data_IF_649686051460
#
_entry.id   IF_649686051460
#
_cell.length_a   1.000
_cell.length_b   1.000
_cell.length_c   1.000
_cell.angle_alpha   90.00
_cell.angle_beta   90.00
_cell.angle_gamma   90.00
#
_symmetry.space_group_name_H-M   'P 1'
#
loop_
_entity.id
_entity.type
_entity.pdbx_description
1 polymer ?
#
# COMPACT_ATOMS: atom_id res chain seq x y z
N UNK A 1 17.99 3.57 -7.91
CA UNK A 1 16.58 3.48 -7.80
C UNK A 1 16.03 2.57 -9.04
N UNK A 2 16.48 1.15 -9.41
CA UNK A 2 16.36 0.25 -10.03
C UNK A 2 16.50 -1.63 -9.49
N UNK A 3 15.90 -1.44 -8.32
CA UNK A 3 15.72 -2.33 -7.90
C UNK A 3 14.54 -3.44 -7.24
N UNK A 4 13.14 -2.54 -7.76
CA UNK A 4 11.79 -3.32 -6.91
C UNK A 4 11.07 -4.28 -8.13
N UNK A 5 11.73 -3.80 -9.27
CA UNK A 5 10.73 -4.12 -10.72
C UNK A 5 11.13 -5.98 -10.61
N UNK A 6 12.76 -6.28 -10.32
CA UNK A 6 13.04 -7.60 -10.91
C UNK A 6 12.47 -8.68 -9.42
N UNK A 7 11.94 -7.73 -8.44
CA UNK A 7 11.39 -9.24 -7.03
C UNK A 7 10.06 -9.38 -7.17
N UNK A 8 8.78 -9.38 -8.24
CA UNK A 8 7.87 -9.26 -7.80
C UNK A 8 6.90 -10.65 -8.72
N UNK A 9 7.86 -10.99 -9.75
CA UNK A 9 8.02 -11.50 -10.63
C UNK A 9 7.12 -12.59 -10.65
N UNK A 10 6.14 -13.38 -9.66
CA UNK A 10 5.21 -14.45 -9.84
C UNK A 10 4.35 -14.62 -9.18
N UNK A 11 3.04 -15.00 -8.95
CA UNK A 11 1.52 -14.66 -8.72
C UNK A 11 2.08 -15.03 -6.65
N UNK A 12 2.88 -16.26 -6.36
CA UNK A 12 3.29 -16.87 -5.41
C UNK A 12 4.05 -15.87 -4.34
N UNK A 13 4.57 -14.74 -4.63
CA UNK A 13 5.42 -13.90 -4.11
C UNK A 13 4.29 -12.47 -3.76
N UNK A 14 3.29 -12.20 -4.18
CA UNK A 14 2.48 -11.14 -3.52
C UNK A 14 1.54 -12.00 -2.53
N UNK A 15 1.29 -13.39 -2.34
CA UNK A 15 0.41 -13.60 -0.87
C UNK A 15 1.89 -13.30 0.25
N UNK A 16 3.62 -13.73 -0.04
CA UNK A 16 3.89 -13.55 0.99
C UNK A 16 4.82 -11.98 1.12
N UNK A 17 4.61 -11.26 0.70
CA UNK A 17 4.56 -9.63 0.10
C UNK A 17 3.62 -9.18 0.91
N UNK A 18 2.19 -9.61 1.08
CA UNK A 18 1.21 -9.36 1.65
C UNK A 18 0.77 -9.98 3.27
N UNK A 19 1.50 -10.89 3.26
CA UNK A 19 1.85 -11.57 4.78
C UNK A 19 2.59 -10.98 5.54
N UNK A 20 3.81 -10.48 4.64
CA UNK A 20 5.05 -9.89 5.29
C UNK A 20 4.48 -8.90 6.18
N UNK A 21 3.73 -7.45 5.15
CA UNK A 21 3.11 -6.02 5.11
C UNK A 21 2.29 -6.33 6.55
N UNK A 22 1.61 -7.26 6.34
CA UNK A 22 -0.10 -7.60 7.35
C UNK A 22 1.00 -8.07 8.71
N UNK A 23 2.25 -8.76 9.13
CA UNK A 23 2.75 -8.60 10.28
C UNK A 23 3.51 -7.58 10.52
N UNK A 24 3.92 -6.60 9.26
CA UNK A 24 4.41 -5.41 10.13
C UNK A 24 3.74 -4.40 10.54
N UNK A 25 2.51 -3.92 10.05
CA UNK A 25 1.15 -3.61 10.67
C UNK A 25 0.72 -4.23 11.79
N UNK A 26 0.66 -5.52 12.15
CA UNK A 26 0.75 -6.15 13.56
C UNK A 26 1.55 -5.68 14.66
N UNK A 27 2.91 -5.22 14.27
CA UNK A 27 3.67 -4.52 14.84
C UNK A 27 4.01 -3.27 15.17
N UNK A 28 3.93 -2.86 14.05
CA UNK A 28 3.99 -1.13 13.95
C UNK A 28 2.74 -0.67 12.93
N UNK A 29 1.53 -0.57 13.54
CA UNK A 29 0.44 -0.42 12.67
C UNK A 29 -0.09 0.81 11.63
N UNK A 30 0.63 2.16 12.76
CA UNK A 30 0.83 3.24 11.85
C UNK A 30 1.44 3.42 11.05
N UNK A 31 2.80 2.18 10.63
CA UNK A 31 4.43 3.10 9.45
C UNK A 31 3.83 3.17 8.37
N UNK A 32 2.88 4.20 8.13
CA UNK A 32 2.91 4.61 6.67
C UNK A 32 3.57 3.98 5.62
N UNK A 33 5.05 3.67 5.67
CA UNK A 33 5.91 3.73 4.46
C UNK A 33 5.22 1.61 4.04
N UNK A 34 4.50 0.90 5.27
CA UNK A 34 4.19 -0.15 4.77
C UNK A 34 2.85 -0.24 4.24
N UNK A 35 1.93 0.50 4.74
CA UNK A 35 0.77 1.05 4.30
C UNK A 35 0.72 0.72 2.17
N UNK A 36 1.51 2.02 2.40
CA UNK A 36 2.02 2.26 0.92
C UNK A 36 2.67 1.63 -0.09
N UNK A 37 3.22 0.58 0.44
CA UNK A 37 3.73 -0.52 0.08
C UNK A 37 2.70 -1.66 -0.27
N UNK A 38 1.70 -2.01 0.56
CA UNK A 38 0.62 -2.65 0.32
C UNK A 38 -0.33 -2.32 -1.16
N UNK A 39 -0.29 -0.78 -0.45
CA UNK A 39 -1.20 -0.19 -1.84
C UNK A 39 -0.72 -0.42 -3.08
N UNK A 40 0.60 -0.11 -3.39
CA UNK A 40 1.08 0.07 -4.87
C UNK A 40 0.69 -1.82 -4.89
N UNK A 41 1.50 -2.95 -4.03
CA UNK A 41 0.96 -4.17 -4.81
C UNK A 41 -0.69 -4.32 -5.05
N UNK A 42 -1.13 -3.90 -4.35
CA UNK A 42 -2.89 -4.26 -4.66
C UNK A 42 -2.92 -3.22 -6.07
N UNK A 43 -2.79 -2.17 -6.44
CA UNK A 43 -2.51 -1.48 -7.62
C UNK A 43 -2.25 -1.84 -8.78
N UNK A 44 -0.53 -2.73 -8.62
CA UNK A 44 -0.22 -3.57 -9.50
C UNK A 44 -0.54 -4.88 -9.93
N UNK A 45 -1.29 -5.69 -9.06
CA UNK A 45 -2.03 -6.97 -9.02
C UNK A 45 -3.85 -6.76 -9.77
N UNK A 46 -3.92 -5.19 -9.70
CA UNK A 46 -5.16 -4.82 -10.57
C UNK A 46 -6.49 -4.88 -9.53
N UNK A 47 -5.86 -4.69 -8.10
CA UNK A 47 -6.70 -4.81 -6.90
C UNK A 47 -6.74 -3.32 -5.91
N UNK A 48 -7.31 -2.97 -7.53
CA UNK A 48 -7.54 -1.06 -7.04
C UNK A 48 -8.46 -0.88 -5.82
N UNK A 49 -9.50 -1.00 -5.87
CA UNK A 49 -10.13 -1.19 -4.55
C UNK A 49 -9.84 -1.32 -3.37
N UNK A 50 -8.90 -2.43 -3.52
CA UNK A 50 -7.70 -3.36 -1.46
C UNK A 50 -6.79 -2.35 -1.72
N UNK A 51 -6.56 -1.67 -2.59
CA UNK A 51 -5.56 -0.21 -2.41
C UNK A 51 -6.10 0.99 -1.78
N UNK A 52 -7.03 1.48 -2.18
CA UNK A 52 -8.16 2.49 -1.75
C UNK A 52 -8.61 1.76 -0.40
N UNK A 53 -9.00 0.74 -0.09
CA UNK A 53 -8.99 0.41 1.01
C UNK A 53 -8.37 0.67 2.19
N UNK A 54 -6.74 0.15 1.66
CA UNK A 54 -5.61 0.16 2.63
C UNK A 54 -5.32 1.62 3.00
N UNK A 55 -5.28 2.36 2.19
CA UNK A 55 -5.24 4.02 2.52
C UNK A 55 -6.32 4.66 3.55
N UNK A 56 -7.92 3.86 3.51
CA UNK A 56 -8.55 4.28 4.66
C UNK A 56 -7.89 3.76 5.84
N UNK A 57 -7.26 2.12 5.71
CA UNK A 57 -6.88 1.23 7.33
C UNK A 57 -6.05 2.35 7.59
N UNK A 58 -4.93 3.23 6.91
CA UNK A 58 -3.79 3.85 7.28
C UNK A 58 -4.42 5.07 8.12
N UNK A 59 -5.38 5.97 7.73
CA UNK A 59 -5.55 7.14 7.60
C UNK A 59 -6.64 7.20 8.92
N UNK A 60 -7.66 5.82 8.94
CA UNK A 60 -8.20 5.69 10.71
C UNK A 60 -7.43 5.17 11.59
N UNK A 61 -6.23 4.47 11.34
CA UNK A 61 -4.95 4.09 12.45
C UNK A 61 -4.89 5.60 12.72
N UNK A 62 -4.34 6.11 11.54
CA UNK A 62 -3.09 7.78 12.22
C UNK A 62 -4.23 8.84 13.17
N UNK A 63 -5.61 8.89 12.77
CA UNK A 63 -5.86 9.56 13.44
C UNK A 63 -6.80 8.96 14.76
N UNK A 64 -7.13 7.74 15.20
CA UNK A 64 -7.38 7.12 16.00
C UNK A 64 -6.49 6.97 17.23
N UNK A 65 -5.26 6.92 16.49
CA UNK A 65 -3.91 6.35 17.87
C UNK A 65 -3.04 7.33 18.22
N UNK A 66 -2.77 8.58 16.99
CA UNK A 66 -1.70 9.82 17.09
C UNK A 66 -2.74 11.16 16.88
N UNK A 67 -4.24 11.32 16.44
CA UNK A 67 -4.84 11.87 16.01
C UNK A 67 -4.03 12.90 14.99
N UNK A 68 -3.38 12.41 13.84
CA UNK A 68 -2.77 13.38 12.70
C UNK A 68 -3.53 12.42 11.39
N UNK A 69 -2.81 13.81 10.53
CA UNK A 69 -3.44 13.02 9.31
C UNK A 69 -2.05 12.53 8.28
N UNK A 70 -2.66 11.55 7.56
CA UNK A 70 -1.30 10.37 6.99
C UNK A 70 -0.29 11.62 5.78
N UNK A 71 0.99 11.13 5.87
CA UNK A 71 2.22 12.58 5.14
C UNK A 71 1.38 12.68 3.66
N UNK A 72 1.78 13.44 3.08
CA UNK A 72 1.88 13.67 1.86
C UNK A 72 2.07 12.69 0.69
N UNK A 73 3.00 12.08 0.78
CA UNK A 73 3.12 10.98 -0.26
C UNK A 73 2.41 10.01 0.03
N UNK A 74 1.79 9.62 1.26
CA UNK A 74 1.04 9.00 1.01
C UNK A 74 -0.74 9.17 0.89
N UNK A 75 -1.16 10.33 0.78
CA UNK A 75 -2.14 10.96 -0.30
C UNK A 75 -1.90 11.09 -1.23
N UNK A 76 -0.85 11.44 -1.66
CA UNK A 76 -0.36 11.64 -3.53
C UNK A 76 -0.68 10.23 -4.16
N UNK A 77 0.23 9.14 -3.02
CA UNK A 77 -0.06 7.88 -4.08
C UNK A 77 -1.56 7.08 -3.90
N UNK A 78 -2.24 7.24 -2.76
CA UNK A 78 -4.12 7.29 -2.97
C UNK A 78 -4.69 7.94 -4.27
N UNK A 79 -4.19 9.40 -4.76
CA UNK A 79 -4.84 9.97 -5.78
C UNK A 79 -4.13 9.55 -6.86
N UNK A 80 -3.28 8.90 -7.16
CA UNK A 80 -2.66 8.55 -8.06
C UNK A 80 -3.54 7.03 -8.38
N UNK A 81 -3.39 6.42 -7.22
CA UNK A 81 -4.33 4.60 -7.63
C UNK A 81 -5.69 5.55 -8.01
N UNK A 82 -6.21 6.22 -7.17
CA UNK A 82 -7.31 6.73 -7.55
C UNK A 82 -7.75 7.07 -9.22
N UNK A 83 -6.72 8.01 -9.73
CA UNK A 83 -6.47 8.17 -10.61
C UNK A 83 -6.55 7.36 -11.71
N UNK A 84 -5.94 5.82 -11.82
CA UNK A 84 -5.41 5.05 -11.85
C UNK A 84 -3.87 4.78 -12.70
N UNK A 85 -3.32 6.32 -12.36
CA UNK A 85 -2.32 6.71 -12.80
C UNK A 85 -1.53 5.48 -11.90
N UNK A 86 -1.73 4.59 -11.29
CA UNK A 86 -0.61 3.83 -11.14
C UNK A 86 -1.67 2.56 -10.92
N UNK A 87 -1.69 1.75 -12.08
CA UNK A 87 -2.32 -0.17 -12.00
C UNK A 87 -1.48 -1.07 -13.14
N UNK A 88 -2.21 -1.85 -12.91
CA UNK A 88 -1.59 -2.98 -13.87
C UNK A 88 -1.72 -2.61 -14.50
N UNK A 89 -0.42 -2.09 -16.03
CA UNK A 89 -0.52 -1.96 -17.40
C UNK A 89 -1.23 -3.69 -17.97
N UNK A 90 -2.53 -3.50 -18.97
CA UNK A 90 -2.90 -4.55 -19.31
C UNK A 90 -1.49 -4.82 -20.43
#
# INVERSE_FOLDING_TARGET
MQHLTNYYQDLGRYDMAYQYALRQIKMESLKESAHRQIMVLFAMTGRRSAAIEQYGICRRGLADELGIEPEPETVALFEQIKAGRICKKT
#
